data_IF_846835111832
#
_entry.id   IF_846835111832
#
_cell.length_a   1.000
_cell.length_b   1.000
_cell.length_c   1.000
_cell.angle_alpha   90.00
_cell.angle_beta   90.00
_cell.angle_gamma   90.00
#
_symmetry.space_group_name_H-M   'P 1'
#
loop_
_entity.id
_entity.type
_entity.pdbx_description
1 polymer ?
#
# COMPACT_ATOMS: atom_id res chain seq x y z
N UNK A 1 -21.95 28.22 -5.28
CA UNK A 1 -22.50 27.38 -4.40
C UNK A 1 -21.62 26.40 -4.07
N UNK A 2 -20.62 25.90 -2.47
CA UNK A 2 -19.69 24.96 -3.05
C UNK A 2 -19.98 24.48 -1.67
N UNK A 3 -20.44 23.08 -1.79
CA UNK A 3 -20.88 21.84 -0.73
C UNK A 3 -19.90 21.11 -1.23
N UNK A 4 -20.11 19.66 -0.51
CA UNK A 4 -19.45 18.42 -0.72
C UNK A 4 -19.87 17.38 -2.07
N UNK A 5 -18.81 17.66 -2.43
CA UNK A 5 -19.38 16.30 -4.02
C UNK A 5 -19.15 15.20 -3.62
N UNK A 6 -20.32 14.36 -4.08
CA UNK A 6 -20.10 12.47 -3.79
C UNK A 6 -19.79 12.39 -5.45
N UNK A 7 -19.13 11.73 -5.73
CA UNK A 7 -19.04 10.62 -7.14
C UNK A 7 -18.55 9.21 -6.73
N UNK A 8 -19.27 8.35 -7.39
CA UNK A 8 -19.36 7.40 -7.29
C UNK A 8 -19.45 6.64 -8.59
N UNK A 9 -18.65 5.94 -9.18
CA UNK A 9 -18.36 5.56 -10.76
C UNK A 9 -18.46 3.87 -10.24
N UNK A 10 -18.88 2.76 -11.12
CA UNK A 10 -19.19 0.88 -10.93
C UNK A 10 -18.64 0.65 -12.12
N UNK A 11 -17.60 -0.08 -12.27
CA UNK A 11 -17.57 -1.11 -13.36
C UNK A 11 -16.76 -0.59 -14.14
N UNK A 12 -15.43 0.28 -13.64
CA UNK A 12 -15.11 1.39 -14.66
C UNK A 12 -13.75 0.42 -14.97
N UNK A 13 -12.81 1.68 -15.43
CA UNK A 13 -11.30 1.73 -15.82
C UNK A 13 -10.52 2.95 -16.00
N UNK A 14 -9.66 2.98 -15.30
CA UNK A 14 -8.52 4.11 -15.39
C UNK A 14 -7.70 3.97 -16.15
N UNK A 15 -7.57 4.73 -17.23
CA UNK A 15 -6.52 4.58 -18.57
C UNK A 15 -5.24 5.26 -18.59
N UNK A 16 -4.36 4.53 -18.57
CA UNK A 16 -3.07 5.00 -18.85
C UNK A 16 -2.66 4.98 -17.18
N UNK A 17 -2.82 4.36 -16.34
CA UNK A 17 -2.63 3.76 -15.01
C UNK A 17 -2.73 2.85 -14.39
N UNK A 18 -1.75 1.44 -14.80
CA UNK A 18 -2.15 0.32 -13.83
C UNK A 18 -1.01 0.05 -12.35
N UNK A 19 -2.34 0.13 -11.03
CA UNK A 19 -2.02 0.42 -10.01
C UNK A 19 -0.84 -0.71 -9.96
N UNK A 20 -1.62 -2.09 -10.13
CA UNK A 20 -0.96 -3.07 -9.74
C UNK A 20 0.62 -3.31 -10.48
N UNK A 21 1.12 -2.39 -11.31
CA UNK A 21 2.25 -2.11 -11.83
C UNK A 21 3.10 -1.00 -11.04
N UNK A 22 2.27 -0.47 -10.49
CA UNK A 22 2.81 0.89 -9.47
C UNK A 22 3.58 0.10 -8.45
N UNK A 23 2.61 -0.95 -8.05
CA UNK A 23 3.19 -1.77 -6.64
C UNK A 23 4.58 -2.26 -6.79
N UNK A 24 4.37 -2.95 -8.37
CA UNK A 24 5.70 -3.99 -8.71
C UNK A 24 7.06 -2.92 -8.68
N UNK A 25 6.61 -1.61 -9.51
CA UNK A 25 7.82 -0.83 -9.26
C UNK A 25 8.40 -0.25 -7.98
N UNK A 26 7.27 0.02 -7.55
CA UNK A 26 7.21 0.51 -5.89
C UNK A 26 8.03 -0.40 -4.87
N UNK A 27 7.86 -1.44 -5.08
CA UNK A 27 8.72 -3.16 -4.78
C UNK A 27 10.09 -3.32 -4.63
N UNK A 28 10.19 -2.20 -6.13
CA UNK A 28 11.86 -3.17 -7.00
C UNK A 28 11.33 -4.66 -7.22
N UNK A 29 10.15 -5.16 -7.34
CA UNK A 29 10.15 -6.61 -7.75
C UNK A 29 9.39 -7.17 -9.06
N UNK A 30 10.70 -6.85 -9.91
CA UNK A 30 10.06 -7.37 -11.30
C UNK A 30 9.42 -8.73 -11.73
N UNK A 31 8.22 -8.67 -13.03
CA UNK A 31 8.07 -9.84 -12.74
C UNK A 31 6.56 -10.21 -11.42
N UNK A 32 6.43 -9.72 -10.80
CA UNK A 32 5.25 -9.74 -10.23
C UNK A 32 4.09 -10.00 -10.82
N UNK A 33 4.03 -9.13 -12.03
CA UNK A 33 2.53 -9.46 -12.72
C UNK A 33 3.14 -10.28 -14.26
N UNK A 34 2.60 -11.50 -14.15
CA UNK A 34 2.25 -11.65 -15.72
C UNK A 34 2.33 -10.74 -17.44
N UNK A 35 1.60 -9.69 -17.05
CA UNK A 35 1.42 -8.75 -17.75
C UNK A 35 0.89 -7.23 -17.24
N UNK A 36 1.54 -6.42 -17.78
CA UNK A 36 0.82 -5.07 -17.48
C UNK A 36 0.14 -5.20 -18.73
N UNK A 37 -1.22 -4.41 -18.12
CA UNK A 37 -2.40 -3.77 -18.79
C UNK A 37 -2.56 -2.59 -19.09
N UNK A 38 -1.48 -1.30 -18.60
CA UNK A 38 -1.24 0.01 -18.96
C UNK A 38 -2.88 0.76 -18.22
N UNK A 39 -3.28 -0.47 -17.56
CA UNK A 39 -5.10 0.49 -17.05
C UNK A 39 -5.27 -0.40 -15.81
N UNK A 40 -5.97 0.10 -14.83
CA UNK A 40 -6.37 -0.05 -13.66
C UNK A 40 -8.28 -0.36 -13.85
N UNK A 41 -8.44 -1.89 -14.24
CA UNK A 41 -10.05 -2.16 -13.51
C UNK A 41 -10.87 -2.13 -12.07
N UNK A 42 -11.80 -1.37 -12.03
CA UNK A 42 -12.81 -1.44 -10.61
C UNK A 42 -13.74 -1.91 -10.86
N UNK A 43 -14.30 -1.86 -9.51
CA UNK A 43 -15.94 -2.52 -9.23
C UNK A 43 -16.18 -1.03 -9.01
N UNK A 44 -15.80 -0.90 -7.97
CA UNK A 44 -16.21 0.77 -7.37
C UNK A 44 -15.15 1.79 -7.64
N UNK A 45 -15.15 3.20 -7.88
CA UNK A 45 -14.45 4.37 -7.15
C UNK A 45 -15.35 5.15 -6.70
N UNK A 46 -15.15 5.30 -5.27
CA UNK A 46 -15.92 6.25 -4.59
C UNK A 46 -15.06 7.41 -3.95
N UNK A 47 -15.42 8.76 -4.05
CA UNK A 47 -15.25 9.76 -3.23
C UNK A 47 -15.80 11.17 -3.06
N UNK A 48 -15.35 11.35 -1.69
CA UNK A 48 -16.07 12.63 -1.64
C UNK A 48 -15.15 13.94 -1.61
N UNK A 49 -15.52 15.04 -2.52
CA UNK A 49 -14.87 16.29 -2.56
C UNK A 49 -15.70 17.42 -2.70
N UNK A 50 -14.57 18.68 -1.62
CA UNK A 50 -15.03 19.65 -1.84
C UNK A 50 -13.64 20.11 -2.53
N UNK A 51 -14.67 21.57 -2.98
CA UNK A 51 -13.75 22.59 -3.51
C UNK A 51 -13.57 23.67 -2.49
N UNK A 52 -12.26 23.80 -2.60
CA UNK A 52 -11.48 25.04 -1.44
C UNK A 52 -10.10 25.47 -2.05
N UNK A 53 -10.27 27.23 -2.42
CA UNK A 53 -9.50 27.66 -2.71
C UNK A 53 -8.46 27.26 -3.91
N UNK A 54 -7.37 26.49 -4.36
CA UNK A 54 -6.69 26.20 -4.98
C UNK A 54 -6.72 24.85 -5.74
N UNK A 55 -8.33 24.17 -5.40
CA UNK A 55 -8.23 22.80 -6.07
C UNK A 55 -9.62 22.24 -5.39
N UNK A 56 -9.19 21.01 -5.48
CA UNK A 56 -10.20 19.66 -4.52
C UNK A 56 -9.87 19.14 -3.70
N UNK A 57 -10.29 19.14 -2.42
CA UNK A 57 -10.02 18.55 -1.39
C UNK A 57 -10.33 16.95 -1.47
N UNK A 58 -9.76 16.04 -1.32
CA UNK A 58 -10.51 14.52 -1.44
C UNK A 58 -10.43 14.40 -0.08
N UNK A 59 -11.53 14.49 0.50
CA UNK A 59 -12.04 13.88 2.00
C UNK A 59 -11.88 12.13 2.46
N UNK A 60 -12.67 11.92 1.25
CA UNK A 60 -12.60 10.39 1.16
C UNK A 60 -12.91 10.14 -0.30
N UNK A 61 -11.32 8.58 -0.20
CA UNK A 61 -11.20 8.05 -1.60
C UNK A 61 -11.61 6.45 -0.86
N UNK A 62 -12.17 5.99 -2.00
CA UNK A 62 -12.24 4.35 -1.93
C UNK A 62 -12.58 3.39 -3.16
N UNK A 63 -11.20 2.41 -3.81
CA UNK A 63 -11.32 2.17 -4.64
C UNK A 63 -11.51 0.67 -4.49
N UNK A 64 -12.54 -0.16 -5.05
CA UNK A 64 -12.05 -1.50 -5.21
C UNK A 64 -12.18 -2.08 -6.41
N UNK A 65 -10.94 -3.24 -6.14
CA UNK A 65 -10.50 -4.00 -7.90
C UNK A 65 -10.45 -5.22 -7.54
N UNK A 66 -10.54 -6.08 -8.33
CA UNK A 66 -10.42 -7.83 -8.42
C UNK A 66 -9.14 -8.08 -7.46
N UNK A 67 -7.88 -7.38 -7.46
CA UNK A 67 -6.67 -7.77 -6.58
C UNK A 67 -6.11 -6.70 -5.61
N UNK A 68 -7.10 -5.93 -5.40
CA UNK A 68 -6.70 -4.82 -4.52
C UNK A 68 -8.10 -3.54 -4.29
N UNK A 69 -7.72 -3.30 -2.91
CA UNK A 69 -8.45 -2.14 -2.40
C UNK A 69 -7.82 -0.85 -2.07
N UNK A 70 -8.40 -0.11 -1.90
CA UNK A 70 -7.42 1.65 -2.24
C UNK A 70 -8.44 2.55 -1.17
N UNK A 71 -8.19 3.01 -0.23
CA UNK A 71 -8.47 3.66 0.57
C UNK A 71 -7.66 5.36 0.93
N UNK A 72 -7.97 6.66 0.89
CA UNK A 72 -7.14 7.54 1.10
C UNK A 72 -7.97 8.83 1.47
N UNK A 73 -7.06 9.96 1.16
CA UNK A 73 -7.33 11.16 1.17
C UNK A 73 -6.73 12.05 0.65
N UNK A 74 -6.43 13.25 0.41
CA UNK A 74 -5.53 14.36 -0.37
C UNK A 74 -6.27 15.67 -0.91
N UNK A 75 -5.54 15.64 -2.30
CA UNK A 75 -5.78 16.92 -2.76
C UNK A 75 -5.54 16.83 -4.47
N UNK A 76 -6.58 17.45 -5.11
CA UNK A 76 -6.30 17.66 -6.74
C UNK A 76 -6.13 19.67 -6.82
N UNK A 77 -5.25 20.01 -7.37
CA UNK A 77 -4.83 21.38 -7.67
C UNK A 77 -5.35 21.68 -9.23
N UNK A 78 -5.60 22.94 -9.58
CA UNK A 78 -6.32 22.99 -10.42
C UNK A 78 -5.42 23.29 -11.64
N UNK A 79 -4.27 23.21 -11.18
CA UNK A 79 -2.61 23.52 -12.38
C UNK A 79 -2.23 21.25 -12.21
N UNK A 80 -3.94 20.51 -12.17
CA UNK A 80 -3.40 19.18 -12.28
C UNK A 80 -2.47 18.40 -10.93
N UNK A 81 -1.97 19.10 -10.63
CA UNK A 81 -1.08 18.57 -9.10
C UNK A 81 -1.95 17.53 -8.35
N UNK A 82 -1.67 16.61 -8.38
CA UNK A 82 -2.15 15.16 -7.65
C UNK A 82 -1.54 15.00 -6.21
N UNK A 83 -1.88 14.97 -4.73
CA UNK A 83 -1.42 14.29 -3.80
C UNK A 83 -2.48 13.51 -3.25
N UNK A 84 -2.17 12.37 -3.33
CA UNK A 84 -3.15 11.43 -2.37
C UNK A 84 -2.04 10.49 -1.33
N UNK A 85 -2.83 10.24 -0.18
CA UNK A 85 -1.72 9.23 0.31
C UNK A 85 -2.94 8.31 1.51
N UNK A 86 -3.15 7.13 1.70
CA UNK A 86 -3.51 6.29 2.11
C UNK A 86 -3.18 5.02 2.28
N UNK A 87 -4.17 4.35 2.48
CA UNK A 87 -3.43 2.31 2.35
C UNK A 87 -4.40 1.87 1.29
N UNK A 88 -3.30 0.75 0.97
CA UNK A 88 -3.59 0.04 -0.23
C UNK A 88 -3.23 -1.63 0.20
N UNK A 89 -4.73 -2.03 0.39
CA UNK A 89 -4.69 -3.67 0.90
C UNK A 89 -4.66 -4.23 -0.63
N UNK A 90 -3.64 -5.32 -0.92
CA UNK A 90 -3.87 -6.05 -2.02
C UNK A 90 -4.30 -7.65 -1.76
N UNK A 91 -4.87 -8.15 -2.89
CA UNK A 91 -5.78 -9.52 -2.28
C UNK A 91 -4.75 -10.33 -1.82
N UNK A 92 -5.15 -11.81 -1.02
CA UNK A 92 -4.38 -12.48 -0.39
C UNK A 92 -3.47 -13.32 -1.73
N UNK A 93 -4.18 -13.55 -2.06
CA UNK A 93 -2.89 -14.16 -3.73
C UNK A 93 -1.78 -13.36 -3.95
N UNK A 94 -1.90 -12.09 -4.47
CA UNK A 94 -0.83 -11.13 -4.93
C UNK A 94 -0.03 -10.70 -3.38
N UNK A 95 -0.62 -10.54 -2.10
CA UNK A 95 -0.19 -10.53 -1.00
C UNK A 95 0.97 -11.41 -0.32
N UNK A 96 0.88 -12.58 -0.74
CA UNK A 96 1.55 -13.95 -0.41
C UNK A 96 2.20 -13.93 -1.30
N UNK A 97 2.60 -13.55 -2.48
CA UNK A 97 3.61 -13.52 -3.84
C UNK A 97 4.37 -12.08 -3.32
N UNK A 98 3.64 -11.46 -3.21
CA UNK A 98 4.82 -10.44 -2.23
C UNK A 98 5.97 -10.45 -0.94
N UNK A 99 5.30 -11.48 -0.13
CA UNK A 99 5.71 -11.93 1.06
C UNK A 99 6.67 -12.77 0.16
N UNK A 100 6.59 -13.49 -0.33
CA UNK A 100 7.48 -14.45 -0.97
C UNK A 100 9.39 -14.14 -1.05
N UNK A 101 8.79 -12.63 -1.83
CA UNK A 101 9.94 -12.22 -2.92
C UNK A 101 10.36 -11.17 -1.75
N UNK A 102 9.77 -10.61 -1.11
CA UNK A 102 9.67 -9.11 -0.19
C UNK A 102 9.03 -9.98 1.60
N UNK A 103 9.92 -10.46 2.32
CA UNK A 103 9.43 -11.48 3.64
C UNK A 103 9.39 -10.40 4.33
N UNK A 104 10.15 -9.29 4.57
CA UNK A 104 9.74 -8.17 5.36
C UNK A 104 8.38 -7.76 5.12
N UNK A 105 7.62 -7.70 3.98
CA UNK A 105 6.17 -7.33 3.76
C UNK A 105 5.03 -8.07 4.65
N UNK A 106 5.31 -8.93 5.74
CA UNK A 106 4.45 -9.49 6.36
C UNK A 106 3.89 -9.44 7.75
N UNK A 107 4.83 -8.07 8.41
CA UNK A 107 4.55 -7.40 9.09
C UNK A 107 3.26 -6.31 8.66
N UNK A 108 3.26 -6.01 7.91
CA UNK A 108 1.97 -5.23 7.09
C UNK A 108 0.55 -6.18 6.73
N UNK A 109 1.07 -7.44 7.51
CA UNK A 109 -0.06 -8.42 6.90
C UNK A 109 -1.13 -8.47 7.80
N UNK A 110 -2.62 -8.03 7.31
CA UNK A 110 -3.33 -7.93 8.30
C UNK A 110 -4.56 -8.21 7.59
N UNK A 111 -5.38 -9.18 8.74
CA UNK A 111 -6.89 -10.05 8.68
C UNK A 111 -6.95 -10.62 6.94
N UNK A 112 -5.85 -11.26 6.72
CA UNK A 112 -5.80 -11.88 5.15
C UNK A 112 -5.12 -11.12 4.33
N UNK A 113 -4.77 -10.12 4.39
CA UNK A 113 -4.41 -8.64 3.26
C UNK A 113 -3.05 -8.25 3.73
N UNK A 114 -2.43 -8.34 2.46
CA UNK A 114 -1.30 -7.15 3.00
C UNK A 114 -1.38 -5.80 2.73
N UNK A 115 -1.52 -4.95 3.74
CA UNK A 115 -2.11 -3.31 3.92
C UNK A 115 -0.44 -2.41 3.80
N UNK A 116 -0.25 -1.66 2.62
CA UNK A 116 0.40 -1.10 2.63
C UNK A 116 0.19 0.97 3.03
N UNK A 117 0.55 1.22 3.08
CA UNK A 117 0.67 2.46 3.39
C UNK A 117 1.41 3.51 1.63
N UNK A 118 0.33 3.93 1.28
CA UNK A 118 0.66 4.93 -0.21
C UNK A 118 1.43 6.30 -0.34
N UNK A 119 1.71 6.84 -1.36
CA UNK A 119 1.37 8.13 -1.28
C UNK A 119 1.41 8.00 -2.92
N UNK A 120 0.88 8.95 -3.79
CA UNK A 120 0.40 9.54 -4.76
C UNK A 120 0.93 10.85 -4.82
N UNK A 121 1.91 10.95 -5.98
CA UNK A 121 2.22 12.41 -6.04
C UNK A 121 2.54 12.74 -8.02
N UNK A 122 2.35 13.65 -8.36
CA UNK A 122 3.04 14.17 -9.80
C UNK A 122 1.61 15.29 -10.27
N UNK A 123 0.81 14.32 -11.23
CA UNK A 123 -0.31 15.12 -11.89
C UNK A 123 -1.23 13.88 -12.23
N UNK A 124 -2.34 14.11 -12.60
CA UNK A 124 -3.64 13.78 -12.58
C UNK A 124 -3.17 12.55 -14.26
N UNK A 125 -2.19 12.83 -15.45
CA UNK A 125 -1.77 12.40 -16.77
C UNK A 125 -0.64 11.57 -16.53
N UNK A 126 0.50 11.81 -15.69
CA UNK A 126 1.37 10.71 -15.28
C UNK A 126 1.62 11.14 -13.44
N UNK A 127 0.66 10.32 -13.21
CA UNK A 127 0.60 9.95 -11.60
C UNK A 127 1.75 8.74 -11.08
N UNK A 128 2.17 9.30 -9.86
CA UNK A 128 3.43 8.43 -9.08
C UNK A 128 3.36 7.81 -8.32
N UNK A 129 2.96 6.52 -8.04
CA UNK A 129 2.82 5.79 -7.05
C UNK A 129 4.19 5.30 -6.09
N UNK A 130 3.89 5.68 -4.80
CA UNK A 130 5.28 5.60 -3.77
C UNK A 130 4.74 4.73 -2.39
N UNK A 131 5.30 3.74 -2.10
CA UNK A 131 4.71 2.90 -1.37
C UNK A 131 5.89 3.40 0.10
N UNK A 132 5.13 3.22 1.17
CA UNK A 132 5.71 3.69 2.57
C UNK A 132 6.97 2.34 2.96
N UNK A 133 7.81 1.97 2.23
CA UNK A 133 8.35 0.55 2.93
C UNK A 133 9.41 0.90 4.14
N UNK A 134 9.58 2.28 4.17
CA UNK A 134 10.55 2.85 5.48
C UNK A 134 9.88 2.28 6.54
N UNK A 135 8.73 2.66 6.71
CA UNK A 135 7.39 2.17 7.92
C UNK A 135 7.61 0.67 8.21
N UNK A 136 7.26 -0.12 6.49
CA UNK A 136 7.17 -1.35 7.00
C UNK A 136 8.72 -1.70 8.13
N UNK A 137 10.17 -1.33 7.37
CA UNK A 137 11.25 -1.73 8.17
C UNK A 137 11.42 -0.88 9.58
N UNK A 138 11.10 0.13 9.89
CA UNK A 138 10.76 0.47 11.10
C UNK A 138 9.71 -0.29 12.20
N UNK A 139 8.90 -0.77 11.32
CA UNK A 139 7.95 -2.15 12.32
C UNK A 139 8.80 -3.66 12.68
N UNK A 140 9.28 -3.70 11.20
CA UNK A 140 9.91 -5.19 11.50
C UNK A 140 10.65 -4.83 12.78
N UNK A 141 11.86 -4.22 12.52
CA UNK A 141 12.55 -3.53 13.92
C UNK A 141 12.34 -3.30 15.62
N UNK A 142 11.23 -2.67 15.32
CA UNK A 142 10.71 -2.41 16.41
C UNK A 142 9.93 -3.86 16.84
N UNK A 143 8.87 -4.70 16.24
CA UNK A 143 8.19 -5.69 16.63
C UNK A 143 9.53 -6.92 16.70
N UNK A 144 10.84 -6.92 16.20
CA UNK A 144 11.94 -7.98 16.38
C UNK A 144 12.89 -8.02 17.99
N UNK A 145 12.89 -6.23 17.95
CA UNK A 145 13.37 -5.98 19.67
C UNK A 145 12.20 -5.83 20.87
N UNK A 146 11.31 -6.14 20.41
CA UNK A 146 10.04 -6.24 21.68
C UNK A 146 9.99 -7.96 21.72
N UNK A 147 10.00 -8.57 20.80
CA UNK A 147 10.01 -10.32 20.87
C UNK A 147 11.67 -10.69 21.42
N UNK A 148 12.53 -9.56 21.27
CA UNK A 148 13.76 -10.28 21.84
C UNK A 148 13.66 -10.39 23.34
N UNK A 149 12.98 -9.07 23.97
CA UNK A 149 12.77 -8.58 25.32
C UNK A 149 12.01 -9.58 26.01
N UNK A 150 11.35 -9.85 25.50
CA UNK A 150 10.35 -11.01 25.61
C UNK A 150 11.27 -12.80 25.87
N UNK A 151 11.93 -12.97 25.27
CA UNK A 151 12.53 -13.77 25.30
C UNK A 151 13.53 -13.86 26.36
N UNK A 152 14.33 -12.86 26.32
CA UNK A 152 15.06 -11.93 27.11
C UNK A 152 14.73 -12.51 28.83
N UNK A 153 13.29 -12.50 28.92
CA UNK A 153 12.18 -12.30 30.03
C UNK A 153 11.69 -13.67 30.50
N UNK A 154 11.81 -14.65 29.25
CA UNK A 154 11.80 -16.07 29.27
C UNK A 154 10.86 -16.52 28.02
N UNK A 155 10.54 -16.07 27.55
CA UNK A 155 8.90 -16.55 27.07
C UNK A 155 9.35 -17.46 25.76
N UNK A 156 9.39 -19.02 25.49
CA UNK A 156 9.53 -19.75 25.47
C UNK A 156 8.75 -19.84 23.62
N UNK A 157 7.45 -19.15 23.76
CA UNK A 157 6.67 -19.52 22.66
C UNK A 157 7.03 -18.36 21.71
N UNK A 158 7.43 -17.01 22.16
CA UNK A 158 8.04 -16.13 21.39
C UNK A 158 9.54 -16.32 20.70
N UNK A 159 10.42 -16.95 21.45
CA UNK A 159 11.41 -17.25 20.94
C UNK A 159 11.71 -18.95 19.48
N UNK A 160 10.57 -19.55 19.88
CA UNK A 160 10.09 -20.45 19.00
C UNK A 160 9.32 -19.30 17.49
N UNK A 161 8.73 -18.62 17.89
CA UNK A 161 7.94 -17.62 16.84
C UNK A 161 9.14 -16.34 16.30
N UNK A 162 10.22 -16.45 16.76
CA UNK A 162 11.62 -15.54 16.05
C UNK A 162 12.12 -16.33 15.55
N UNK A 163 12.38 -17.45 15.54
CA UNK A 163 12.58 -18.45 15.11
C UNK A 163 12.06 -18.98 13.82
N UNK A 164 10.67 -18.95 14.03
CA UNK A 164 10.03 -19.42 12.12
C UNK A 164 9.62 -18.53 12.08
N UNK A 165 9.16 -17.05 12.27
CA UNK A 165 9.46 -16.00 11.14
C UNK A 165 11.02 -15.08 10.55
N UNK A 166 12.26 -15.87 10.93
CA UNK A 166 13.11 -16.90 10.26
C UNK A 166 14.40 -15.97 10.30
N UNK A 167 15.33 -16.53 10.24
CA UNK A 167 17.04 -16.32 10.16
C UNK A 167 17.12 -15.08 9.30
N UNK A 168 16.78 -15.58 7.77
CA UNK A 168 16.76 -14.01 6.94
C UNK A 168 16.27 -12.77 7.32
N UNK A 169 15.24 -12.65 8.03
CA UNK A 169 14.79 -11.01 8.53
C UNK A 169 15.81 -10.85 9.12
N UNK A 170 16.20 -11.64 10.25
CA UNK A 170 17.17 -11.45 11.07
C UNK A 170 18.72 -10.96 10.40
N UNK A 171 19.02 -11.63 9.46
CA UNK A 171 20.59 -11.37 8.88
C UNK A 171 20.01 -10.02 8.30
N UNK A 172 19.03 -9.97 7.60
CA UNK A 172 19.09 -8.67 6.46
C UNK A 172 19.33 -7.33 7.66
N UNK A 173 18.49 -7.39 8.76
CA UNK A 173 18.11 -6.49 10.02
C UNK A 173 19.89 -6.08 10.65
N UNK A 174 20.39 -7.33 11.22
CA UNK A 174 21.73 -7.60 12.08
C UNK A 174 22.71 -7.82 11.43
N UNK A 175 23.13 -8.50 9.85
CA UNK A 175 23.78 -9.03 9.51
C UNK A 175 24.42 -7.97 8.80
N UNK A 176 26.15 -7.46 10.02
CA UNK A 176 26.88 -6.19 9.30
C UNK A 176 27.95 -7.36 9.64
#
# INVERSE_FOLDING_TARGET
>A
MTGPVRLMIRDGQLVGFDVMQGIEDALQLPDLLEESTGATKFSLFDTNVELEGKGLVIRQLTVEAPDFSMTGVGSLAFDESLNLQGNLAVSRTFGERIIQRFPMAKVAWHQGKLVLPFTVLGTVQKPLLQLDTQSLGHQVKTNVERRIEKVLQGDEQELQQLLQDGADVLKQLFGQ
#
